data_IF_835426783540
#
_entry.id   IF_835426783540
#
_cell.length_a   1.000
_cell.length_b   1.000
_cell.length_c   1.000
_cell.angle_alpha   90.00
_cell.angle_beta   90.00
_cell.angle_gamma   90.00
#
_symmetry.space_group_name_H-M   'P 1'
#
loop_
_entity.id
_entity.type
_entity.pdbx_description
1 polymer ?
#
# COMPACT_ATOMS: atom_id res chain seq x y z
N UNK A 1 -2.47 -45.93 22.77
CA UNK A 1 -2.49 -46.11 21.09
C UNK A 1 -1.48 -44.28 21.64
N UNK A 2 -0.15 -44.11 21.02
CA UNK A 2 0.27 -42.83 20.43
C UNK A 2 0.22 -41.94 19.35
N UNK A 3 -0.60 -41.40 19.55
CA UNK A 3 -0.57 -40.58 17.87
C UNK A 3 0.33 -39.84 17.50
N UNK A 4 0.69 -40.04 16.73
CA UNK A 4 1.87 -39.42 15.76
C UNK A 4 1.47 -37.82 15.01
N UNK A 5 2.15 -37.14 15.16
CA UNK A 5 1.77 -35.48 14.58
C UNK A 5 1.56 -35.28 13.10
N UNK A 6 0.46 -35.36 12.32
CA UNK A 6 0.56 -34.83 11.00
C UNK A 6 1.28 -34.02 10.68
N UNK A 7 2.08 -33.70 9.68
CA UNK A 7 3.09 -33.13 9.03
C UNK A 7 2.05 -32.60 8.29
N UNK A 8 2.00 -30.97 8.11
CA UNK A 8 1.27 -30.09 6.96
C UNK A 8 2.06 -29.33 6.55
N UNK A 9 2.41 -30.45 5.19
CA UNK A 9 3.32 -29.49 3.89
C UNK A 9 2.34 -29.12 3.35
N UNK A 10 1.95 -27.87 4.04
CA UNK A 10 1.17 -27.02 2.25
C UNK A 10 2.35 -26.78 1.32
N UNK A 11 2.31 -27.22 0.40
CA UNK A 11 3.23 -26.56 -0.92
C UNK A 11 2.38 -25.91 -1.35
N UNK A 12 2.58 -24.17 -0.76
CA UNK A 12 1.75 -23.27 -1.54
C UNK A 12 2.37 -22.31 -2.69
N UNK A 13 1.73 -23.30 -4.36
CA UNK A 13 1.74 -22.84 -5.50
C UNK A 13 1.36 -21.86 -5.47
N UNK A 14 2.21 -20.40 -5.30
CA UNK A 14 1.88 -19.09 -5.26
C UNK A 14 2.33 -19.09 -7.11
N UNK A 15 1.33 -19.17 -7.89
CA UNK A 15 1.38 -18.97 -9.58
C UNK A 15 1.95 -17.11 -9.56
N UNK A 16 3.03 -17.21 -9.66
CA UNK A 16 3.48 -15.83 -9.96
C UNK A 16 3.39 -15.36 -11.58
N UNK A 17 2.73 -15.68 -12.25
CA UNK A 17 2.29 -15.70 -13.73
C UNK A 17 1.63 -14.26 -14.38
N UNK A 18 1.36 -13.53 -12.93
CA UNK A 18 0.51 -12.65 -13.86
C UNK A 18 0.45 -11.61 -13.35
N UNK A 19 1.76 -10.66 -13.20
CA UNK A 19 2.52 -9.51 -13.36
C UNK A 19 2.62 -8.73 -14.57
N UNK A 20 1.17 -8.39 -14.98
CA UNK A 20 0.59 -7.46 -15.86
C UNK A 20 1.29 -6.82 -16.29
N UNK A 21 2.49 -6.23 -17.14
CA UNK A 21 3.21 -4.60 -17.00
C UNK A 21 1.67 -3.88 -17.66
N UNK A 22 1.04 -3.28 -16.52
CA UNK A 22 -0.36 -2.65 -16.45
C UNK A 22 0.56 -1.70 -16.64
N UNK A 23 0.17 -0.63 -17.63
CA UNK A 23 1.11 0.69 -17.84
C UNK A 23 0.44 1.47 -16.59
N UNK A 24 1.63 2.02 -16.14
CA UNK A 24 1.89 2.96 -15.11
C UNK A 24 1.12 3.96 -15.07
N UNK A 25 0.36 4.79 -16.32
CA UNK A 25 -0.04 5.94 -16.40
C UNK A 25 -0.90 6.16 -15.40
N UNK A 26 -2.33 5.62 -15.25
CA UNK A 26 -3.48 5.94 -14.79
C UNK A 26 -3.49 5.16 -13.26
N UNK A 27 -2.27 4.57 -12.62
CA UNK A 27 -2.61 4.80 -10.89
C UNK A 27 -2.38 5.67 -10.03
N UNK A 28 -3.21 6.00 -9.29
CA UNK A 28 -3.52 7.16 -8.51
C UNK A 28 -1.78 7.54 -7.64
N UNK A 29 -1.42 6.56 -7.48
CA UNK A 29 0.63 6.83 -7.14
C UNK A 29 0.84 5.76 -7.49
N UNK A 30 2.47 6.04 -8.08
CA UNK A 30 3.44 4.93 -8.99
C UNK A 30 4.34 4.83 -7.93
N UNK A 31 5.14 3.93 -8.79
CA UNK A 31 6.16 3.12 -7.87
C UNK A 31 6.78 4.58 -8.10
N UNK A 32 7.21 5.03 -9.10
CA UNK A 32 8.05 6.46 -9.37
C UNK A 32 8.27 7.50 -7.95
N UNK A 33 6.85 7.72 -7.81
CA UNK A 33 6.06 8.82 -7.08
C UNK A 33 6.59 8.09 -5.52
N UNK A 34 6.32 6.74 -4.99
CA UNK A 34 6.60 6.50 -4.17
C UNK A 34 8.12 6.14 -3.61
N UNK A 35 9.08 6.04 -4.67
CA UNK A 35 10.35 5.93 -4.55
C UNK A 35 10.83 7.55 -3.97
N UNK A 36 10.58 8.50 -5.07
CA UNK A 36 10.36 9.99 -4.58
C UNK A 36 10.17 10.52 -3.47
N UNK A 37 8.96 9.89 -3.15
CA UNK A 37 8.80 10.35 -1.61
C UNK A 37 9.64 9.53 -0.49
N UNK A 38 9.99 8.22 -0.25
CA UNK A 38 11.00 7.46 0.46
C UNK A 38 12.30 8.62 0.34
N UNK A 39 13.01 9.39 -0.76
CA UNK A 39 14.36 9.23 -1.02
C UNK A 39 14.94 8.42 -1.37
N UNK A 40 14.21 7.78 -2.26
CA UNK A 40 15.06 6.54 -2.62
C UNK A 40 15.47 6.45 -4.53
N UNK A 41 15.42 7.69 -4.96
CA UNK A 41 15.63 7.94 -6.58
C UNK A 41 16.42 7.17 -6.53
N UNK A 42 17.01 6.93 -7.59
CA UNK A 42 18.43 5.84 -7.96
C UNK A 42 19.13 5.23 -6.81
N UNK A 43 18.44 4.45 -5.90
CA UNK A 43 19.07 3.41 -5.16
C UNK A 43 18.08 2.41 -6.07
N UNK A 44 19.15 1.11 -6.02
CA UNK A 44 18.82 0.13 -6.33
C UNK A 44 18.07 -0.73 -4.80
N UNK A 45 16.96 -0.64 -4.45
CA UNK A 45 16.01 -1.31 -4.28
C UNK A 45 15.27 -2.42 -4.27
N UNK A 46 14.86 -3.54 -3.61
CA UNK A 46 13.75 -4.65 -3.96
C UNK A 46 12.47 -3.86 -4.28
N UNK A 47 12.12 -3.54 -5.33
CA UNK A 47 11.01 -3.11 -6.02
C UNK A 47 9.75 -3.72 -6.04
N UNK A 48 10.13 -4.89 -5.62
CA UNK A 48 8.79 -5.82 -5.44
C UNK A 48 8.07 -5.69 -3.91
N UNK A 49 8.62 -5.18 -2.86
CA UNK A 49 8.52 -4.96 -1.82
C UNK A 49 8.33 -3.85 -1.81
N UNK A 50 8.32 -2.77 -2.15
CA UNK A 50 7.76 -1.16 -2.40
C UNK A 50 6.98 -1.14 -3.45
N UNK A 51 6.28 -2.10 -4.45
CA UNK A 51 5.43 -2.45 -5.46
C UNK A 51 3.98 -3.05 -4.00
N UNK A 52 4.82 -3.87 -3.77
CA UNK A 52 3.31 -4.52 -2.37
C UNK A 52 2.84 -4.02 -1.40
N UNK A 53 3.83 -2.69 -1.02
CA UNK A 53 3.22 -2.01 0.11
C UNK A 53 2.51 -0.96 0.01
N UNK A 54 2.67 -0.72 -1.80
CA UNK A 54 2.19 0.83 -2.55
C UNK A 54 0.60 -0.23 -2.87
N UNK A 55 0.44 -1.00 -3.39
CA UNK A 55 -0.70 -1.93 -3.85
C UNK A 55 -1.26 -2.40 -2.53
N UNK A 56 -1.12 -1.92 -1.60
CA UNK A 56 -1.49 -2.71 -0.34
C UNK A 56 -2.34 -1.41 0.13
N UNK A 57 -1.64 -0.42 0.08
CA UNK A 57 -2.25 1.14 0.90
C UNK A 57 -3.13 1.48 -0.48
N UNK A 58 -3.01 1.44 -1.37
CA UNK A 58 -3.94 1.89 -2.46
C UNK A 58 -5.24 1.25 -2.16
N UNK A 59 -5.25 -0.30 -2.29
CA UNK A 59 -6.50 -1.06 -1.64
C UNK A 59 -6.77 -1.00 -0.32
N UNK A 60 -6.38 -0.64 0.66
CA UNK A 60 -6.72 0.04 2.09
C UNK A 60 -7.38 0.97 1.38
N UNK A 61 -6.93 2.13 1.39
CA UNK A 61 -7.72 3.43 0.87
C UNK A 61 -8.40 3.49 0.18
N UNK A 62 -8.85 2.78 -0.90
CA UNK A 62 -9.95 2.42 -1.65
C UNK A 62 -10.84 2.10 -0.79
N UNK A 63 -10.70 0.73 -0.09
CA UNK A 63 -11.81 0.22 1.03
C UNK A 63 -12.65 1.24 1.83
N UNK A 64 -11.47 1.71 2.42
CA UNK A 64 -12.10 2.86 3.59
C UNK A 64 -12.57 3.60 3.04
N UNK A 65 -12.15 4.20 1.58
CA UNK A 65 -13.21 5.35 1.60
C UNK A 65 -14.46 5.28 0.40
N UNK A 66 -14.45 3.47 0.20
CA UNK A 66 -15.59 3.38 -0.55
C UNK A 66 -15.78 3.88 -2.37
N UNK A 67 -14.38 4.16 -2.27
CA UNK A 67 -14.59 4.54 -4.00
C UNK A 67 -13.03 4.35 -4.37
N UNK A 68 -12.92 4.55 -5.83
CA UNK A 68 -11.47 3.64 -6.47
C UNK A 68 -11.57 5.22 -7.57
N UNK A 69 -10.44 5.89 -6.75
CA UNK A 69 -10.13 6.97 -7.46
C UNK A 69 -8.87 6.82 -8.99
N UNK A 70 -9.16 7.73 -9.62
CA UNK A 70 -8.30 7.78 -10.88
C UNK A 70 -7.48 9.16 -10.52
N UNK A 71 -6.19 8.71 -11.38
CA UNK A 71 -4.89 9.58 -11.16
C UNK A 71 -5.43 11.02 -11.44
N UNK A 72 -6.31 11.07 -12.23
CA UNK A 72 -7.10 12.44 -12.75
C UNK A 72 -8.05 13.20 -11.63
N UNK A 73 -8.73 12.46 -10.78
CA UNK A 73 -9.76 12.71 -10.22
C UNK A 73 -9.85 12.64 -8.76
N UNK A 74 -8.57 11.86 -8.31
CA UNK A 74 -8.21 11.43 -6.62
C UNK A 74 -7.67 13.22 -5.93
N UNK A 75 -8.49 13.15 -5.04
CA UNK A 75 -7.95 14.31 -4.26
C UNK A 75 -7.12 14.27 -3.67
N UNK A 76 -5.83 15.63 -3.60
CA UNK A 76 -4.59 15.38 -2.92
C UNK A 76 -4.25 14.76 -1.45
N UNK A 77 -5.38 14.68 -0.30
CA UNK A 77 -5.42 14.09 0.84
C UNK A 77 -5.05 12.46 0.39
N UNK A 78 -5.94 11.91 -0.41
CA UNK A 78 -6.36 10.66 -1.01
C UNK A 78 -4.87 10.06 -1.05
N UNK A 79 -4.11 10.83 -2.00
CA UNK A 79 -2.70 10.60 -2.55
C UNK A 79 -1.73 10.52 -1.66
N UNK A 80 -1.71 11.77 -0.31
CA UNK A 80 -1.15 11.72 0.56
C UNK A 80 -1.53 10.60 2.25
N UNK A 81 -2.86 9.75 2.03
CA UNK A 81 -2.96 8.62 2.67
C UNK A 81 -2.15 7.93 2.16
N UNK A 82 -2.16 7.48 1.10
CA UNK A 82 -1.81 6.15 0.41
C UNK A 82 -0.06 6.10 0.22
N UNK A 83 0.33 7.06 0.05
CA UNK A 83 2.13 7.58 0.46
C UNK A 83 2.35 7.24 2.02
N UNK A 84 1.67 7.89 3.30
CA UNK A 84 2.22 7.85 4.49
C UNK A 84 1.81 6.25 4.43
N UNK A 85 0.71 5.22 4.12
CA UNK A 85 0.21 3.93 4.47
C UNK A 85 0.96 3.38 3.88
N UNK A 86 1.03 3.26 2.92
CA UNK A 86 2.23 2.84 1.69
C UNK A 86 3.84 3.01 2.69
N UNK A 87 4.61 4.06 2.89
CA UNK A 87 5.69 4.00 4.25
C UNK A 87 5.55 3.15 5.02
N UNK A 88 4.69 3.29 5.93
CA UNK A 88 4.11 2.74 6.92
C UNK A 88 4.33 0.97 7.01
N UNK A 89 3.92 0.45 5.94
CA UNK A 89 3.60 -0.76 5.66
C UNK A 89 4.97 -1.04 4.91
N UNK A 90 5.89 -0.41 4.61
CA UNK A 90 7.53 -0.87 4.07
C UNK A 90 8.45 -0.25 5.35
N UNK A 91 8.20 0.41 6.63
CA UNK A 91 8.93 0.39 7.58
C UNK A 91 8.95 -0.80 8.10
N UNK A 92 7.33 -1.23 8.59
CA UNK A 92 7.06 -2.40 9.38
C UNK A 92 7.76 -3.64 8.52
N UNK A 93 7.60 -3.74 7.30
CA UNK A 93 8.39 -4.81 6.65
C UNK A 93 9.78 -5.20 6.67
N UNK A 94 10.22 -3.73 7.00
CA UNK A 94 12.07 -3.74 7.05
C UNK A 94 11.89 -3.80 8.23
N UNK A 95 11.48 -3.78 9.45
CA UNK A 95 11.34 -3.26 10.87
C UNK A 95 12.09 -2.38 11.77
N UNK A 96 11.96 -1.39 10.53
CA UNK A 96 11.94 0.22 11.08
C UNK A 96 10.88 1.07 11.17
N UNK A 97 9.94 0.50 11.14
CA UNK A 97 8.61 1.71 11.54
C UNK A 97 8.62 2.71 12.81
N UNK A 98 8.05 3.80 12.41
CA UNK A 98 8.53 5.26 13.17
C UNK A 98 7.47 5.17 14.27
N UNK A 99 6.62 4.47 13.53
CA UNK A 99 5.17 4.78 14.38
C UNK A 99 4.73 3.49 14.64
N UNK A 100 3.61 3.35 15.27
CA UNK A 100 2.56 2.15 15.71
C UNK A 100 1.16 2.31 14.45
N UNK A 101 1.03 0.70 13.89
CA UNK A 101 -0.26 1.13 13.00
C UNK A 101 -1.69 1.58 13.26
N UNK A 102 -2.25 1.49 14.84
CA UNK A 102 -2.72 2.23 15.28
C UNK A 102 -2.80 3.84 14.84
N UNK A 103 -1.48 4.16 15.11
CA UNK A 103 -1.35 6.01 14.94
C UNK A 103 -1.54 6.14 13.24
N UNK A 104 -0.66 5.81 12.44
CA UNK A 104 -0.48 5.52 11.28
C UNK A 104 -2.31 5.58 10.29
N UNK A 105 -2.70 4.23 11.18
CA UNK A 105 -4.66 4.21 10.61
C UNK A 105 -5.05 5.79 10.96
N UNK A 106 -4.94 6.09 12.07
CA UNK A 106 -5.83 7.21 12.69
C UNK A 106 -5.23 8.49 11.52
N UNK A 107 -3.98 8.67 11.43
CA UNK A 107 -3.56 9.67 10.47
C UNK A 107 -4.02 9.89 8.83
N UNK A 108 -4.60 8.24 8.45
CA UNK A 108 -5.04 8.05 6.92
C UNK A 108 -6.22 8.00 7.60
N UNK A 109 -7.56 7.63 8.17
CA UNK A 109 -8.39 7.81 7.97
C UNK A 109 -8.97 9.38 8.72
N UNK A 110 -8.23 10.17 8.88
CA UNK A 110 -8.10 12.18 9.05
C UNK A 110 -7.97 12.34 7.63
N UNK A 111 -7.35 12.14 6.94
CA UNK A 111 -7.31 12.45 5.65
C UNK A 111 -8.53 11.84 4.69
N UNK A 112 -8.38 11.06 4.56
CA UNK A 112 -9.76 10.29 3.74
C UNK A 112 -11.15 10.98 4.10
N UNK A 113 -11.07 11.52 5.42
CA UNK A 113 -12.39 11.86 6.09
C UNK A 113 -12.44 14.03 5.58
N UNK A 114 -11.31 14.44 5.37
CA UNK A 114 -10.84 15.58 4.45
C UNK A 114 -11.24 15.40 3.19
N UNK A 115 -10.81 14.67 2.74
CA UNK A 115 -10.96 14.33 0.83
C UNK A 115 -12.16 14.28 0.92
N UNK A 116 -13.55 13.85 1.82
CA UNK A 116 -14.99 13.44 1.32
C UNK A 116 -15.26 14.58 1.94
N UNK A 117 -15.16 15.35 2.54
CA UNK A 117 -15.86 16.61 3.45
C UNK A 117 -15.29 17.55 2.17
N UNK A 118 -14.34 18.03 1.44
CA UNK A 118 -13.77 18.73 0.22
C UNK A 118 -15.23 18.72 -1.22
N UNK A 119 -15.38 17.27 -1.09
CA UNK A 119 -15.88 16.85 -2.11
C UNK A 119 -17.17 17.52 -2.34
N UNK A 120 -18.38 17.79 -0.98
CA UNK A 120 -19.36 18.09 -0.71
C UNK A 120 -19.62 19.18 -0.45
N UNK A 121 -18.46 20.16 -0.41
CA UNK A 121 -18.90 21.76 -1.20
C UNK A 121 -19.05 22.58 -2.55
#
# INVERSE_FOLDING_TARGET
MSSEPEDINENIDIDVSSVVESGDDDRVVTLSEFKKFLNLEGIDYDDDILQLTLDSAISYCNKANETEYKRSDCPPEVRYAILGLATHYFETKTGEASQSEEVALKGVHRLLTIARENITL
#
